data_IF_754719345648
#
_entry.id   IF_754719345648
#
_cell.length_a   1.000
_cell.length_b   1.000
_cell.length_c   1.000
_cell.angle_alpha   90.00
_cell.angle_beta   90.00
_cell.angle_gamma   90.00
#
_symmetry.space_group_name_H-M   'P 1'
#
loop_
_entity.id
_entity.type
_entity.pdbx_description
1 polymer ?
#
# COMPACT_ATOMS: atom_id res chain seq x y z
N UNK A 1 -1.85 -20.13 4.67
CA UNK A 1 -1.42 -19.17 3.60
C UNK A 1 -1.66 -17.60 3.40
N UNK A 2 -3.21 -17.53 3.31
CA UNK A 2 -3.80 -16.49 3.41
C UNK A 2 -3.89 -15.72 4.54
N UNK A 3 -3.81 -16.22 5.89
CA UNK A 3 -3.23 -15.60 6.57
C UNK A 3 -2.23 -14.43 7.02
N UNK A 4 -0.98 -15.19 6.43
CA UNK A 4 0.40 -14.83 6.17
C UNK A 4 0.00 -13.60 5.21
N UNK A 5 -0.42 -14.01 4.02
CA UNK A 5 -0.66 -12.88 3.52
C UNK A 5 -1.74 -11.58 4.08
N UNK A 6 -2.09 -11.86 4.85
CA UNK A 6 -3.06 -11.08 5.38
C UNK A 6 -2.19 -10.11 6.48
N UNK A 7 -1.40 -10.79 7.15
CA UNK A 7 -0.57 -10.13 7.77
C UNK A 7 0.20 -9.46 7.16
N UNK A 8 1.14 -9.79 6.23
CA UNK A 8 2.22 -8.96 5.48
C UNK A 8 1.12 -7.86 4.56
N UNK A 9 0.03 -7.64 4.51
CA UNK A 9 -0.76 -6.45 4.15
C UNK A 9 -0.79 -5.52 5.06
N UNK A 10 -1.37 -6.20 6.18
CA UNK A 10 -1.63 -5.46 7.39
C UNK A 10 -0.55 -4.61 7.97
N UNK A 11 0.45 -5.21 8.26
CA UNK A 11 1.81 -4.94 8.87
C UNK A 11 2.37 -3.52 8.69
N UNK A 12 2.48 -3.28 7.03
CA UNK A 12 2.86 -2.25 6.59
C UNK A 12 2.01 -1.18 6.41
N UNK A 13 0.81 -1.46 6.55
CA UNK A 13 -0.83 -0.05 6.89
C UNK A 13 -0.33 0.42 7.50
N UNK A 14 -0.84 -0.63 8.69
CA UNK A 14 -0.44 0.12 10.25
C UNK A 14 0.66 0.67 10.66
N UNK A 15 1.62 0.79 10.65
CA UNK A 15 3.00 0.58 10.31
C UNK A 15 3.27 2.39 9.56
N UNK A 16 2.25 2.15 8.56
CA UNK A 16 2.78 3.73 7.77
C UNK A 16 1.88 4.43 8.40
N UNK A 17 0.49 4.09 8.25
CA UNK A 17 -0.92 5.14 9.30
C UNK A 17 -0.12 5.38 10.41
N UNK A 18 -0.09 4.55 11.42
CA UNK A 18 0.33 4.69 12.45
C UNK A 18 1.68 5.95 12.70
N UNK A 19 2.60 5.53 11.73
CA UNK A 19 4.29 6.74 11.14
C UNK A 19 3.73 8.45 11.01
N UNK A 20 2.68 7.88 9.69
CA UNK A 20 2.02 9.40 9.18
C UNK A 20 1.24 9.92 10.46
N UNK A 21 0.40 9.36 11.16
CA UNK A 21 -0.27 10.00 11.87
C UNK A 21 0.67 10.65 13.01
N UNK A 22 2.17 10.28 13.99
CA UNK A 22 2.44 10.58 14.83
C UNK A 22 3.71 11.30 14.71
N UNK A 23 4.53 10.80 13.22
CA UNK A 23 5.22 12.27 12.51
C UNK A 23 4.99 12.47 11.58
N UNK A 24 3.95 12.89 11.32
CA UNK A 24 3.39 13.99 10.02
C UNK A 24 4.45 14.39 9.30
N UNK A 25 4.85 15.23 9.71
CA UNK A 25 6.03 16.56 9.36
C UNK A 25 7.19 16.05 8.84
N UNK A 26 7.83 14.66 9.73
CA UNK A 26 8.86 13.91 8.77
C UNK A 26 8.60 13.54 8.15
N UNK A 27 7.59 12.85 8.01
CA UNK A 27 7.09 11.53 7.28
C UNK A 27 6.53 12.40 6.00
N UNK A 28 5.82 13.13 5.44
CA UNK A 28 5.49 13.75 4.33
C UNK A 28 6.61 14.67 3.68
N UNK A 29 7.51 15.68 4.36
CA UNK A 29 8.90 16.26 4.07
C UNK A 29 9.79 14.93 3.37
N UNK A 30 10.11 13.58 4.46
CA UNK A 30 10.48 12.46 3.11
C UNK A 30 10.13 12.19 2.15
N UNK A 31 8.94 11.93 2.07
CA UNK A 31 8.19 11.36 1.01
C UNK A 31 7.90 12.75 -0.19
N UNK A 32 7.88 13.96 0.37
CA UNK A 32 8.17 15.18 -0.63
C UNK A 32 9.42 15.42 -1.50
N UNK A 33 10.52 15.26 -0.61
CA UNK A 33 11.63 14.65 -1.23
C UNK A 33 11.30 13.31 -2.60
N UNK A 34 11.00 12.31 -2.06
CA UNK A 34 11.10 11.41 -3.01
C UNK A 34 10.08 11.58 -4.19
N UNK A 35 8.83 12.36 -3.92
CA UNK A 35 8.38 13.05 -5.06
C UNK A 35 9.07 14.03 -5.72
N UNK A 36 10.01 14.98 -5.48
CA UNK A 36 10.30 15.81 -6.36
C UNK A 36 11.69 15.57 -7.86
N UNK A 37 12.00 13.78 -7.52
CA UNK A 37 12.96 13.56 -8.31
C UNK A 37 12.00 13.62 -9.63
N UNK A 38 13.30 13.77 -10.61
CA UNK A 38 12.83 13.67 -11.85
C UNK A 38 12.78 12.25 -12.58
N UNK A 39 13.41 11.38 -11.91
CA UNK A 39 12.97 9.92 -12.34
C UNK A 39 12.42 9.22 -11.18
N UNK A 40 12.00 8.00 -11.29
CA UNK A 40 11.58 7.07 -10.38
C UNK A 40 12.48 6.38 -9.56
N UNK A 41 12.84 7.20 -7.75
CA UNK A 41 13.79 6.96 -6.90
C UNK A 41 13.87 4.99 -6.77
N UNK A 42 14.69 4.25 -7.16
CA UNK A 42 14.62 3.28 -6.30
C UNK A 42 13.99 2.85 -4.76
N UNK A 43 14.05 3.69 -4.09
CA UNK A 43 13.27 3.83 -2.62
C UNK A 43 11.58 3.40 -3.28
N UNK A 44 11.01 4.01 -4.39
CA UNK A 44 9.67 3.93 -4.46
C UNK A 44 9.35 2.82 -5.25
N UNK A 45 10.18 2.26 -5.93
CA UNK A 45 10.08 0.96 -7.23
C UNK A 45 9.95 -0.32 -5.68
N UNK A 46 10.63 -0.17 -4.00
CA UNK A 46 10.32 -0.92 -3.28
C UNK A 46 9.00 -1.58 -3.38
N UNK A 47 7.96 -0.44 -2.85
CA UNK A 47 6.56 -0.66 -2.71
C UNK A 47 5.68 -1.70 -4.15
N UNK A 48 5.60 -0.81 -5.46
CA UNK A 48 5.21 -1.67 -6.59
C UNK A 48 6.04 -3.14 -6.97
N UNK A 49 7.26 -3.27 -6.17
CA UNK A 49 7.62 -4.85 -6.59
C UNK A 49 7.31 -5.37 -5.30
N UNK A 50 7.19 -4.78 -3.93
CA UNK A 50 6.45 -5.85 -2.59
C UNK A 50 5.14 -6.55 -3.40
N UNK A 51 4.24 -5.27 -3.68
CA UNK A 51 2.44 -5.45 -3.58
C UNK A 51 2.39 -6.14 -5.06
N UNK A 52 3.89 -6.88 -6.17
CA UNK A 52 3.61 -7.67 -7.53
C UNK A 52 3.90 -8.65 -6.90
N UNK A 53 4.52 -8.95 -5.88
CA UNK A 53 5.44 -10.13 -5.13
C UNK A 53 3.66 -10.86 -4.19
N UNK A 54 3.30 -9.53 -3.65
CA UNK A 54 2.05 -10.33 -2.85
C UNK A 54 0.86 -10.89 -3.76
N UNK A 55 0.90 -10.05 -5.23
CA UNK A 55 -0.21 -10.88 -5.81
C UNK A 55 0.25 -12.14 -6.53
N UNK A 56 1.46 -12.33 -6.49
CA UNK A 56 2.12 -13.58 -7.19
C UNK A 56 1.32 -14.72 -6.63
N UNK A 57 1.81 -14.12 -4.95
CA UNK A 57 1.50 -15.47 -4.21
C UNK A 57 0.14 -15.37 -3.43
N UNK A 58 -0.78 -14.79 -3.76
CA UNK A 58 -1.73 -14.60 -3.49
C UNK A 58 -2.27 -15.41 -5.02
N UNK A 59 -2.28 -15.67 -5.47
CA UNK A 59 -2.69 -16.37 -7.13
C UNK A 59 -2.10 -17.33 -6.45
N UNK A 60 -0.85 -18.10 -6.50
CA UNK A 60 -0.44 -18.96 -6.26
C UNK A 60 -1.36 -19.78 -5.01
N UNK A 61 -1.38 -18.93 -4.06
CA UNK A 61 -2.38 -19.40 -2.64
C UNK A 61 -3.58 -20.08 -3.44
N UNK A 62 -4.22 -19.39 -4.06
CA UNK A 62 -5.63 -19.49 -4.66
C UNK A 62 -6.08 -20.44 -5.52
N UNK A 63 -4.73 -20.84 -6.58
CA UNK A 63 -5.08 -21.98 -7.26
C UNK A 63 -4.66 -23.26 -6.59
N UNK A 64 -3.42 -23.02 -5.76
CA UNK A 64 -3.20 -24.40 -5.11
C UNK A 64 -3.95 -24.78 -4.11
N UNK A 65 -4.77 -23.77 -3.18
CA UNK A 65 -5.61 -23.95 -2.01
C UNK A 65 -6.75 -23.49 -1.83
N UNK A 66 -7.88 -24.03 -1.78
CA UNK A 66 -9.15 -23.67 -2.08
C UNK A 66 -9.45 -22.99 -0.56
N UNK A 67 -9.46 -21.75 -0.09
CA UNK A 67 -9.28 -21.24 1.10
C UNK A 67 -11.35 -20.34 0.35
N UNK A 68 -12.13 -20.94 1.10
CA UNK A 68 -13.11 -19.73 0.44
C UNK A 68 -13.50 -18.41 0.01
N UNK A 69 -12.88 -17.71 1.44
CA UNK A 69 -12.55 -16.39 1.39
C UNK A 69 -11.22 -15.95 0.64
N UNK A 70 -10.25 -16.94 0.18
CA UNK A 70 -8.65 -16.61 -0.44
C UNK A 70 -8.69 -15.28 -1.36
N UNK A 71 -10.16 -15.21 -2.16
CA UNK A 71 -10.36 -14.16 -3.19
C UNK A 71 -10.43 -12.84 -2.56
N UNK A 72 -10.85 -12.17 -1.41
CA UNK A 72 -10.53 -10.69 -1.06
C UNK A 72 -9.03 -10.59 -0.91
N UNK A 73 -8.15 -11.45 -0.50
CA UNK A 73 -6.28 -11.00 -0.49
C UNK A 73 -6.15 -11.06 -1.90
N UNK A 74 -6.40 -11.94 -2.75
CA UNK A 74 -6.21 -12.16 -4.08
C UNK A 74 -6.61 -10.67 -4.96
N UNK A 75 -7.98 -10.45 -4.82
CA UNK A 75 -8.50 -9.36 -5.60
C UNK A 75 -7.90 -7.98 -5.39
N UNK A 76 -7.52 -7.45 -3.47
CA UNK A 76 -6.86 -6.80 -3.34
C UNK A 76 -5.58 -6.46 -3.44
N UNK A 77 -4.42 -7.36 -3.63
CA UNK A 77 -3.38 -7.43 -4.28
C UNK A 77 -2.92 -7.09 -5.40
N UNK A 78 -3.99 -7.98 -6.36
CA UNK A 78 -4.24 -7.46 -7.77
C UNK A 78 -4.45 -6.33 -7.82
N UNK A 79 -5.56 -5.34 -7.55
CA UNK A 79 -5.98 -4.05 -7.58
C UNK A 79 -4.73 -2.96 -7.03
N UNK A 80 -3.95 -3.36 -5.82
CA UNK A 80 -3.15 -2.63 -5.50
C UNK A 80 -1.90 -2.66 -6.45
N UNK A 81 -1.39 -3.70 -6.83
CA UNK A 81 -0.58 -4.16 -8.08
C UNK A 81 -0.30 -3.59 -8.96
N UNK A 82 -1.82 -3.54 -9.74
CA UNK A 82 -2.04 -2.89 -11.18
C UNK A 82 -2.20 -1.17 -10.76
N UNK A 83 -2.67 -0.82 -9.44
CA UNK A 83 -2.78 1.03 -9.06
C UNK A 83 -0.77 1.43 -8.77
N UNK A 84 -0.09 0.66 -8.42
CA UNK A 84 0.82 0.28 -8.44
C UNK A 84 2.41 0.76 -9.69
N UNK A 85 1.69 -0.13 -10.85
CA UNK A 85 2.13 -0.11 -12.09
C UNK A 85 2.13 0.57 -12.55
N UNK A 86 0.58 1.03 -12.64
CA UNK A 86 -0.33 2.53 -13.74
C UNK A 86 0.91 3.75 -12.64
N UNK A 87 1.16 3.68 -11.69
CA UNK A 87 1.45 4.97 -10.92
C UNK A 87 2.88 5.20 -11.45
N UNK A 88 3.66 3.85 -11.76
CA UNK A 88 5.15 3.89 -12.20
C UNK A 88 5.37 4.49 -13.46
N UNK A 89 4.12 3.79 -14.54
CA UNK A 89 4.09 3.86 -16.19
C UNK A 89 3.90 5.64 -16.33
N UNK A 90 3.01 6.20 -14.67
CA UNK A 90 2.74 7.98 -15.51
C UNK A 90 3.86 8.67 -14.15
N UNK A 91 4.84 8.11 -14.03
CA UNK A 91 5.72 8.87 -12.63
C UNK A 91 5.09 10.46 -12.54
N UNK A 92 6.18 11.01 -13.49
CA UNK A 92 5.86 12.44 -13.86
C UNK A 92 4.31 13.07 -13.49
N UNK A 93 3.16 12.67 -14.18
CA UNK A 93 1.67 12.70 -13.55
C UNK A 93 2.00 12.96 -11.81
N UNK A 94 2.12 11.70 -11.60
CA UNK A 94 1.74 10.90 -10.18
C UNK A 94 2.69 11.80 -9.03
N UNK A 95 3.78 11.81 -10.17
CA UNK A 95 4.82 13.04 -8.43
C UNK A 95 4.31 14.22 -8.59
N UNK A 96 3.76 14.52 -9.65
CA UNK A 96 3.25 16.41 -9.51
C UNK A 96 1.82 15.95 -8.40
N UNK A 97 1.35 15.19 -8.96
CA UNK A 97 -0.57 15.10 -8.24
C UNK A 97 -0.23 14.79 -6.73
N UNK A 98 1.17 13.70 -6.13
CA UNK A 98 1.14 13.69 -4.56
C UNK A 98 2.10 14.49 -4.33
N UNK A 99 3.06 14.97 -4.98
CA UNK A 99 3.70 16.86 -4.53
C UNK A 99 2.89 17.60 -4.29
N UNK A 100 1.83 18.32 -5.05
CA UNK A 100 0.71 19.06 -4.86
C UNK A 100 -0.49 18.73 -3.46
N UNK A 101 -0.48 17.08 -2.96
CA UNK A 101 -1.47 16.82 -2.59
C UNK A 101 -0.73 17.02 -0.78
N UNK A 102 0.28 17.07 -0.54
CA UNK A 102 1.25 16.70 -0.02
C UNK A 102 1.48 18.31 0.63
N UNK A 103 1.83 19.42 -0.21
CA UNK A 103 2.06 20.29 -0.11
C UNK A 103 1.09 21.01 0.43
N UNK A 104 -0.28 20.70 -0.43
CA UNK A 104 -1.36 22.14 -0.22
C UNK A 104 -2.87 21.23 0.90
N UNK A 105 -2.67 20.17 0.77
CA UNK A 105 -4.29 19.35 1.49
C UNK A 105 -3.72 18.44 2.65
N UNK A 106 -3.61 19.13 3.94
CA UNK A 106 -3.00 18.40 5.19
C UNK A 106 -4.76 17.55 5.09
N UNK A 107 -6.02 17.68 5.31
CA UNK A 107 -6.95 17.69 5.77
C UNK A 107 -6.66 15.53 4.47
N UNK A 108 -6.36 15.73 3.33
CA UNK A 108 -6.57 14.84 2.25
C UNK A 108 -5.61 14.02 2.71
N UNK A 109 -4.56 14.21 3.21
CA UNK A 109 -3.41 13.50 3.53
C UNK A 109 -3.70 12.84 4.66
N UNK A 110 -4.43 13.41 5.95
CA UNK A 110 -4.98 12.18 7.44
C UNK A 110 -5.88 11.33 6.86
N UNK A 111 -6.78 12.07 5.93
CA UNK A 111 -7.90 10.52 5.10
C UNK A 111 -7.20 9.75 4.79
N UNK A 112 -6.07 9.72 4.15
CA UNK A 112 -5.30 8.55 3.59
C UNK A 112 -4.39 7.99 4.77
N UNK A 113 -4.10 8.46 5.63
CA UNK A 113 -3.44 7.84 6.63
C UNK A 113 -4.75 6.94 7.61
N UNK A 114 -5.43 7.52 7.80
CA UNK A 114 -6.98 6.52 8.27
C UNK A 114 -7.38 5.94 7.89
N UNK A 115 -7.31 5.97 6.29
CA UNK A 115 -7.87 4.70 5.66
C UNK A 115 -6.75 3.85 5.36
N UNK A 116 -5.62 4.15 5.46
CA UNK A 116 -4.04 3.30 5.68
C UNK A 116 -4.55 2.16 6.70
N UNK A 117 -4.64 3.10 7.84
CA UNK A 117 -4.88 2.33 9.39
C UNK A 117 -6.18 1.23 9.48
N UNK A 118 -6.84 2.35 8.99
CA UNK A 118 -8.66 1.03 9.07
C UNK A 118 -8.33 -0.32 8.18
N UNK A 119 -7.38 -0.19 7.08
CA UNK A 119 -7.47 -1.52 6.00
C UNK A 119 -6.31 -2.22 6.53
N UNK A 120 -5.48 -1.51 7.23
CA UNK A 120 -4.62 -2.21 8.23
C UNK A 120 -5.08 -3.33 9.42
N UNK A 121 -6.31 -2.38 9.96
CA UNK A 121 -6.83 -3.61 11.08
C UNK A 121 -7.99 -4.44 10.49
N UNK A 122 -8.63 -4.23 9.48
CA UNK A 122 -8.97 -4.74 8.31
C UNK A 122 -8.69 -6.67 8.22
N UNK A 123 -7.67 -6.17 7.44
CA UNK A 123 -6.63 -7.04 7.01
C UNK A 123 -6.18 -7.91 8.20
N UNK A 124 -5.47 -7.29 9.99
CA UNK A 124 -5.56 -8.41 10.63
C UNK A 124 -6.59 -8.80 11.13
N UNK A 125 -7.45 -8.33 10.96
CA UNK A 125 -8.69 -9.08 11.26
C UNK A 125 -9.37 -10.08 10.70
N UNK A 126 -9.12 -9.71 9.20
CA UNK A 126 -8.87 -11.13 8.28
C UNK A 126 -8.22 -12.30 8.60
N UNK A 127 -6.54 -12.11 9.20
CA UNK A 127 -5.57 -12.68 9.50
C UNK A 127 -6.26 -13.40 10.56
N UNK A 128 -6.98 -13.12 11.77
CA UNK A 128 -7.30 -13.51 13.24
C UNK A 128 -8.59 -14.65 12.74
N UNK A 129 -9.53 -14.17 12.21
CA UNK A 129 -11.02 -14.80 12.09
C UNK A 129 -11.28 -14.83 10.94
N UNK A 130 -10.54 -14.76 9.76
CA UNK A 130 -11.08 -15.88 8.89
C UNK A 130 -9.92 -16.79 7.92
N UNK A 131 -8.49 -16.46 8.46
CA UNK A 131 -7.79 -16.90 7.16
C UNK A 131 -7.01 -18.07 8.58
#
# INVERSE_FOLDING_TARGET
>A
MFQVLSWLIALPCLFKGALALIQADRFYRWRSEQYAADSVPVTVLIMPLYVVSLATASWWATLTGSHPWGWIVTGFSTLIALLGILNLSRWHAHSRHVGKLIATQPKERTKVDLFLLGLGILFAALAIFVY
#
